data_IF_257673873724
#
_entry.id   IF_257673873724
#
_cell.length_a   1.000
_cell.length_b   1.000
_cell.length_c   1.000
_cell.angle_alpha   90.00
_cell.angle_beta   90.00
_cell.angle_gamma   90.00
#
_symmetry.space_group_name_H-M   'P 1'
#
loop_
_entity.id
_entity.type
_entity.pdbx_description
1 polymer ?
#
# COMPACT_ATOMS: atom_id res chain seq x y z
N UNK A 1 -1.51 14.34 6.54
CA UNK A 1 -0.05 13.68 5.70
C UNK A 1 -0.02 12.18 5.13
N UNK A 2 -1.57 12.25 4.17
CA UNK A 2 -1.70 11.12 3.39
C UNK A 2 -1.52 11.47 2.21
N UNK A 3 0.17 10.89 1.43
CA UNK A 3 0.25 11.73 -0.17
C UNK A 3 -0.26 10.45 -1.07
N UNK A 4 -0.56 10.90 -2.19
CA UNK A 4 -1.15 10.07 -3.10
C UNK A 4 0.05 9.15 -3.94
N UNK A 5 0.08 8.40 -4.17
CA UNK A 5 1.46 8.37 -5.48
C UNK A 5 0.91 7.22 -7.49
N UNK A 6 1.82 7.13 -7.56
CA UNK A 6 1.57 6.19 -8.52
C UNK A 6 0.87 5.08 -8.29
N UNK A 7 0.26 4.06 -9.07
CA UNK A 7 0.06 2.99 -8.80
C UNK A 7 -1.46 2.95 -8.20
N UNK A 8 -2.41 4.08 -7.88
CA UNK A 8 -3.38 4.47 -7.36
C UNK A 8 -3.06 4.22 -5.44
N UNK A 9 -1.84 3.92 -5.31
CA UNK A 9 -1.13 3.99 -3.93
C UNK A 9 -1.70 5.53 -3.40
N UNK A 10 -1.76 5.21 -1.86
CA UNK A 10 -1.28 6.39 -1.16
C UNK A 10 -0.37 5.91 -0.16
N UNK A 11 0.35 6.98 0.34
CA UNK A 11 1.17 6.30 1.58
C UNK A 11 0.88 7.16 3.18
N UNK A 12 1.38 6.94 3.95
CA UNK A 12 1.54 7.75 5.44
C UNK A 12 2.56 7.45 5.52
N UNK A 13 3.12 8.65 6.60
CA UNK A 13 4.67 8.70 7.03
C UNK A 13 4.20 8.84 8.53
N UNK A 14 4.06 8.04 9.47
CA UNK A 14 3.94 7.99 10.96
C UNK A 14 5.41 7.78 11.09
N UNK A 15 5.79 8.16 12.17
CA UNK A 15 7.49 8.38 12.67
C UNK A 15 8.59 7.33 12.36
N UNK A 16 9.03 7.49 11.40
CA UNK A 16 10.35 6.86 10.85
C UNK A 16 10.06 5.39 10.43
N UNK A 17 8.78 5.45 9.68
CA UNK A 17 8.18 4.42 9.06
C UNK A 17 7.44 5.18 7.95
N UNK A 18 6.99 4.78 6.70
CA UNK A 18 6.68 4.46 5.67
C UNK A 18 5.75 3.28 5.49
N UNK A 19 4.20 3.43 5.18
CA UNK A 19 3.25 2.89 4.99
C UNK A 19 2.43 2.76 3.86
N UNK A 20 2.38 1.89 2.62
CA UNK A 20 1.24 2.34 1.53
C UNK A 20 0.29 1.39 1.77
N UNK A 21 -0.79 1.82 1.35
CA UNK A 21 -1.63 1.53 1.35
C UNK A 21 -2.70 1.87 0.27
N UNK A 22 -4.16 1.26 -0.30
CA UNK A 22 -5.06 1.68 -1.50
C UNK A 22 -6.45 1.51 -0.68
N UNK A 23 -7.41 2.31 -1.01
CA UNK A 23 -8.63 2.29 -0.52
C UNK A 23 -9.22 0.93 -1.49
N UNK A 24 -10.38 0.27 -1.05
CA UNK A 24 -10.73 -1.38 -1.45
C UNK A 24 -11.94 -1.15 -0.69
N UNK A 25 -13.04 -0.71 -2.03
CA UNK A 25 -14.44 -0.81 -1.65
C UNK A 25 -14.75 0.69 -0.83
N UNK A 26 -16.04 0.71 -0.20
CA UNK A 26 -15.86 2.03 0.08
C UNK A 26 -15.21 2.21 1.60
N UNK A 27 -15.08 1.41 2.75
CA UNK A 27 -14.20 1.41 4.05
C UNK A 27 -12.76 0.89 3.99
N UNK A 28 -12.64 -0.27 2.94
CA UNK A 28 -11.49 -0.98 3.75
C UNK A 28 -9.87 -0.44 3.05
N UNK A 29 -9.27 -0.16 3.65
CA UNK A 29 -7.81 0.16 3.81
C UNK A 29 -6.79 -1.01 3.87
N UNK A 30 -6.40 -1.08 2.78
CA UNK A 30 -5.35 -2.41 2.56
C UNK A 30 -3.94 -1.73 2.56
N UNK A 31 -3.14 -2.36 3.92
CA UNK A 31 -1.62 -1.54 3.67
C UNK A 31 -1.00 -2.85 3.01
N UNK A 32 -0.12 -2.00 1.83
CA UNK A 32 0.42 -3.22 1.12
C UNK A 32 2.06 -3.34 1.61
N UNK A 33 2.58 -2.23 2.17
CA UNK A 33 4.17 -2.44 2.62
C UNK A 33 4.91 -1.15 3.42
N UNK A 34 4.90 -2.14 3.91
CA UNK A 34 5.64 -1.01 5.53
C UNK A 34 7.28 -0.96 5.52
N UNK A 35 7.71 -0.13 5.24
CA UNK A 35 9.01 0.61 5.42
C UNK A 35 9.58 1.60 6.27
N UNK A 36 10.95 1.38 7.02
CA UNK A 36 11.75 2.38 7.25
C UNK A 36 11.56 3.83 6.67
N UNK A 37 11.55 4.93 7.23
CA UNK A 37 12.00 5.94 6.36
C UNK A 37 13.46 6.26 6.44
N UNK A 38 13.81 6.29 5.44
CA UNK A 38 14.78 5.85 4.78
C UNK A 38 15.51 7.31 3.94
N UNK A 39 14.52 7.63 2.91
CA UNK A 39 14.38 8.49 1.77
C UNK A 39 13.44 9.48 1.89
N UNK A 40 13.30 10.49 1.30
CA UNK A 40 12.26 11.71 0.87
C UNK A 40 11.28 10.93 0.04
N UNK A 41 11.82 9.91 -0.55
CA UNK A 41 10.72 9.90 -2.41
C UNK A 41 10.81 8.12 -2.06
N UNK A 42 9.22 7.84 -2.08
CA UNK A 42 9.08 6.51 -2.20
C UNK A 42 9.96 5.66 -3.16
N UNK A 43 10.46 4.59 -2.94
CA UNK A 43 11.20 4.08 -4.55
C UNK A 43 10.25 3.59 -5.08
N UNK A 44 10.55 3.40 -6.11
CA UNK A 44 9.39 2.60 -7.77
C UNK A 44 9.60 1.25 -7.28
N UNK A 45 10.50 0.35 -6.43
CA UNK A 45 10.45 -1.15 -6.36
C UNK A 45 9.32 -1.27 -5.19
N UNK A 46 9.88 -0.45 -4.40
CA UNK A 46 8.78 -0.10 -3.08
C UNK A 46 7.11 -0.38 -3.03
N UNK A 47 7.29 0.60 -4.06
CA UNK A 47 5.54 0.63 -4.58
C UNK A 47 4.96 -0.34 -5.47
N UNK A 48 5.65 -0.90 -5.98
CA UNK A 48 5.32 -2.43 -6.94
C UNK A 48 5.49 -3.45 -5.71
N UNK A 49 6.17 -3.32 -5.21
CA UNK A 49 6.04 -4.32 -4.10
C UNK A 49 4.48 -4.04 -3.15
N UNK A 50 4.19 -3.35 -2.69
CA UNK A 50 3.31 -2.84 -2.08
C UNK A 50 1.77 -2.91 -3.48
N UNK A 51 1.89 -2.96 -4.29
CA UNK A 51 0.77 -2.89 -5.48
C UNK A 51 0.65 -4.53 -5.66
N UNK A 52 1.72 -5.13 -5.48
CA UNK A 52 1.20 -6.50 -5.85
C UNK A 52 1.30 -7.47 -4.05
N UNK A 53 1.27 -6.82 -3.12
CA UNK A 53 0.64 -7.40 -1.98
C UNK A 53 -0.39 -7.11 -1.85
N UNK A 54 -1.26 -5.86 -2.13
CA UNK A 54 -2.75 -5.86 -2.17
C UNK A 54 -3.57 -6.22 -3.35
N UNK A 55 -3.04 -6.48 -4.36
CA UNK A 55 -3.29 -7.42 -5.59
C UNK A 55 -3.25 -8.59 -4.89
N UNK A 56 -2.74 -8.96 -4.44
CA UNK A 56 -2.41 -10.96 -4.01
C UNK A 56 -3.82 -10.78 -2.77
N UNK A 57 -3.92 -9.74 -1.67
CA UNK A 57 -4.91 -10.08 -1.07
C UNK A 57 -6.22 -9.73 -1.63
N UNK A 58 -6.66 -9.13 -2.51
CA UNK A 58 -7.85 -9.05 -2.82
C UNK A 58 -8.00 -9.96 -3.89
N UNK A 59 -7.30 -10.57 -4.57
CA UNK A 59 -7.23 -11.83 -5.12
C UNK A 59 -7.94 -13.07 -4.24
N UNK A 60 -7.25 -13.06 -2.99
CA UNK A 60 -7.05 -14.45 -2.19
C UNK A 60 -8.77 -13.86 -1.46
N UNK A 61 -8.95 -13.20 -0.93
CA UNK A 61 -10.24 -12.53 -0.75
C UNK A 61 -11.49 -13.05 -1.36
N UNK A 62 -11.44 -12.53 -3.19
CA UNK A 62 -12.52 -13.15 -3.63
C UNK A 62 -12.07 -14.83 -3.87
N UNK A 63 -11.41 -15.15 -3.60
CA UNK A 63 -11.17 -16.66 -3.56
C UNK A 63 -11.78 -17.02 -2.40
N UNK A 64 -12.42 -16.90 -1.36
CA UNK A 64 -12.30 -17.25 0.30
C UNK A 64 -14.04 -16.94 0.38
N UNK A 65 -14.33 -16.16 -0.74
CA UNK A 65 -16.01 -15.78 -0.76
C UNK A 65 -17.01 -16.65 -1.35
N UNK A 66 -16.43 -18.00 -1.79
CA UNK A 66 -16.94 -18.74 -2.00
C UNK A 66 -18.79 -19.41 -1.48
#
# INVERSE_FOLDING_TARGET
>A
NINKLDYDLYEIKPKGVRAYFRYHGQKIIIIGFVVLKKTQKAPKRYMKQAVRNIENYIRNEQNDNK
#
